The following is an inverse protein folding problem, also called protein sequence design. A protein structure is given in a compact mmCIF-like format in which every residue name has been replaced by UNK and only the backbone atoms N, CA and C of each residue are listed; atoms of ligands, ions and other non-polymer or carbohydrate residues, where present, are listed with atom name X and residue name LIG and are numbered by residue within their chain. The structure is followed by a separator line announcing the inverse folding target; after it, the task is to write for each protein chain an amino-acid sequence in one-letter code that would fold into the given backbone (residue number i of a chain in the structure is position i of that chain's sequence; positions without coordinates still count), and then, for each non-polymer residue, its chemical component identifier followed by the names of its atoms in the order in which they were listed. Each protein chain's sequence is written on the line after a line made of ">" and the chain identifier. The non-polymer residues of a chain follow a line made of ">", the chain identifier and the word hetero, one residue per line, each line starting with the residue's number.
data_IF_302522832442
#
_entry.id   IF_302522832442
#
_cell.length_a   1.000
_cell.length_b   1.000
_cell.length_c   1.000
_cell.angle_alpha   90.00
_cell.angle_beta   90.00
_cell.angle_gamma   90.00
#
_symmetry.space_group_name_H-M   'P 1'
#
loop_
_entity.id
_entity.type
_entity.pdbx_description
1 polymer ?
#
# COMPACT_ATOMS: atom_id res chain seq x y z
N UNK A 1 3.16 -15.03 1.64
CA UNK A 1 2.83 -15.13 0.52
C UNK A 1 2.39 -13.56 -0.17
N UNK A 2 2.67 -13.53 -1.20
CA UNK A 2 2.60 -12.52 -2.14
C UNK A 2 2.06 -13.02 -3.57
N UNK A 3 1.25 -12.44 -4.01
CA UNK A 3 0.98 -12.52 -5.74
C UNK A 3 1.22 -11.73 -6.64
N UNK A 4 1.83 -12.17 -7.54
CA UNK A 4 2.15 -11.59 -8.99
C UNK A 4 1.11 -10.76 -9.80
N UNK A 5 1.25 -9.24 -9.69
CA UNK A 5 -0.05 -8.77 -10.63
C UNK A 5 0.12 -9.51 -11.92
N UNK A 6 0.97 -9.73 -12.83
CA UNK A 6 1.30 -9.82 -14.04
C UNK A 6 0.82 -11.06 -14.43
N UNK A 7 1.41 -12.35 -13.64
CA UNK A 7 1.39 -13.67 -13.90
C UNK A 7 0.39 -14.21 -13.09
N UNK A 8 -0.29 -13.60 -11.96
CA UNK A 8 -1.23 -14.26 -10.96
C UNK A 8 -0.35 -15.64 -10.21
N UNK A 9 1.36 -15.63 -10.10
CA UNK A 9 1.69 -16.83 -9.25
C UNK A 9 1.38 -16.42 -8.33
N UNK A 10 1.47 -17.34 -6.91
CA UNK A 10 1.93 -17.13 -5.53
C UNK A 10 3.20 -17.59 -5.37
N UNK A 11 3.91 -16.43 -4.63
CA UNK A 11 5.24 -16.80 -4.20
C UNK A 11 5.26 -16.45 -2.79
N UNK A 12 6.48 -16.90 -2.15
CA UNK A 12 6.93 -17.11 -0.84
C UNK A 12 7.75 -16.00 -0.52
N UNK A 13 7.52 -14.83 0.35
CA UNK A 13 8.46 -13.69 0.74
C UNK A 13 9.67 -14.02 0.73
N UNK A 14 10.00 -14.77 1.78
CA UNK A 14 11.47 -15.62 1.74
C UNK A 14 12.13 -16.10 0.18
N UNK A 15 11.97 -15.99 -0.76
CA UNK A 15 12.19 -16.85 -1.43
C UNK A 15 12.00 -15.26 -2.70
N UNK A 16 11.84 -14.37 -2.70
CA UNK A 16 11.07 -13.55 -3.66
C UNK A 16 12.48 -12.72 -4.53
N UNK A 17 13.15 -12.68 -3.53
CA UNK A 17 14.80 -11.92 -3.98
C UNK A 17 15.75 -13.14 -4.08
N UNK A 18 16.31 -14.16 -3.44
CA UNK A 18 16.88 -15.42 -3.62
C UNK A 18 17.35 -15.52 -5.22
N UNK A 19 16.62 -15.18 -6.16
CA UNK A 19 17.08 -15.92 -7.31
C UNK A 19 18.20 -14.79 -7.78
N UNK A 20 18.48 -13.49 -7.01
CA UNK A 20 19.01 -12.32 -7.74
C UNK A 20 20.51 -12.75 -7.55
N UNK A 21 20.38 -13.25 -5.76
CA UNK A 21 21.90 -13.30 -5.81
C UNK A 21 22.79 -14.38 -6.53
N UNK A 22 21.93 -15.11 -7.15
CA UNK A 22 22.58 -16.61 -7.30
C UNK A 22 23.38 -16.37 -9.22
N UNK A 23 22.76 -15.30 -9.65
CA UNK A 23 23.21 -14.66 -11.15
C UNK A 23 23.83 -13.72 -10.73
N UNK A 24 24.00 -12.82 -9.88
CA UNK A 24 25.22 -11.99 -9.72
C UNK A 24 26.46 -12.78 -9.87
N UNK A 25 26.72 -13.74 -9.33
CA UNK A 25 27.55 -14.49 -8.87
C UNK A 25 27.79 -15.39 -10.34
N UNK A 26 27.04 -15.87 -11.15
CA UNK A 26 27.64 -16.24 -12.85
C UNK A 26 28.17 -15.45 -13.38
N UNK A 27 27.87 -14.02 -13.43
CA UNK A 27 28.52 -12.68 -14.68
C UNK A 27 29.61 -12.79 -14.09
N UNK A 28 30.49 -13.27 -13.10
CA UNK A 28 32.03 -13.03 -12.63
C UNK A 28 32.71 -13.53 -13.76
N UNK A 29 33.52 -12.92 -14.64
CA UNK A 29 34.53 -13.43 -15.62
C UNK A 29 35.37 -14.77 -14.74
N UNK A 30 35.61 -16.15 -14.91
CA UNK A 30 36.81 -16.74 -14.59
C UNK A 30 37.84 -16.09 -14.64
N UNK A 31 38.98 -16.40 -13.32
CA UNK A 31 40.66 -15.46 -13.15
C UNK A 31 41.39 -16.90 -14.28
N UNK A 32 41.60 -16.36 -15.21
CA UNK A 32 42.54 -16.99 -16.02
C UNK A 32 43.79 -17.32 -15.08
N UNK A 33 44.12 -18.57 -15.53
CA UNK A 33 45.57 -18.70 -14.19
C UNK A 33 46.26 -18.24 -15.00
N UNK A 34 47.64 -17.55 -14.53
CA UNK A 34 48.75 -18.63 -14.93
C UNK A 34 49.80 -17.52 -13.35
N UNK A 35 50.84 -18.12 -12.09
CA UNK A 35 51.90 -18.02 -11.79
C UNK A 35 52.30 -16.98 -10.63
N UNK A 36 52.22 -17.50 -9.73
CA UNK A 36 53.23 -17.34 -8.91
C UNK A 36 54.21 -15.93 -8.22
N UNK A 37 53.55 -15.84 -6.87
CA UNK A 37 55.07 -15.77 -5.89
C UNK A 37 54.51 -15.10 -4.57
N UNK A 38 54.89 -16.47 -3.47
CA UNK A 38 55.09 -16.43 -1.88
C UNK A 38 55.51 -14.91 -1.54
N UNK A 39 54.81 -14.38 -0.44
CA UNK A 39 55.23 -13.80 0.82
C UNK A 39 54.31 -13.23 1.89
N UNK A 40 54.22 -14.17 3.10
CA UNK A 40 53.43 -14.19 4.62
C UNK A 40 53.54 -12.86 4.96
N UNK A 41 52.60 -12.51 5.40
CA UNK A 41 52.45 -12.61 7.10
C UNK A 41 51.37 -11.25 7.25
N UNK A 42 50.04 -11.83 8.42
CA UNK A 42 49.43 -11.33 9.76
C UNK A 42 48.34 -10.28 9.56
N UNK A 43 47.20 -10.54 9.95
CA UNK A 43 46.13 -9.50 10.16
C UNK A 43 46.39 -8.74 11.03
N UNK A 44 45.68 -7.60 11.08
CA UNK A 44 44.29 -7.18 12.21
C UNK A 44 43.45 -6.75 11.46
N UNK A 45 42.19 -7.06 12.23
CA UNK A 45 40.47 -6.41 12.22
C UNK A 45 41.09 -4.97 12.34
N UNK A 46 39.40 -4.14 12.04
CA UNK A 46 38.63 -2.98 12.13
C UNK A 46 38.02 -2.97 10.82
N UNK A 47 37.06 -2.91 10.76
CA UNK A 47 36.05 -2.37 10.75
C UNK A 47 35.67 -0.90 10.04
N UNK A 48 34.54 -0.84 9.45
CA UNK A 48 34.02 0.16 9.14
C UNK A 48 33.62 1.36 7.64
N UNK A 49 33.84 0.54 6.63
CA UNK A 49 32.86 0.96 5.57
C UNK A 49 31.65 0.87 5.25
N UNK A 50 30.52 2.07 6.26
CA UNK A 50 29.25 2.03 5.63
C UNK A 50 29.11 2.49 4.07
N UNK A 51 29.29 1.23 3.45
CA UNK A 51 28.25 1.87 2.01
C UNK A 51 26.98 1.78 1.98
N UNK A 52 26.54 2.74 1.83
CA UNK A 52 24.42 2.87 1.81
C UNK A 52 24.00 2.65 0.22
N UNK A 53 24.11 1.22 0.25
CA UNK A 53 23.93 1.32 -1.34
C UNK A 53 22.11 1.04 -1.59
N UNK A 54 21.82 1.62 -2.29
CA UNK A 54 19.88 1.59 -2.24
C UNK A 54 19.18 0.43 -1.63
N UNK A 55 18.90 0.68 -1.23
CA UNK A 55 17.66 -0.07 -0.53
C UNK A 55 16.37 -0.68 -1.14
N UNK A 56 16.50 -1.33 -1.47
CA UNK A 56 15.19 -2.05 -2.58
C UNK A 56 15.67 -3.30 -2.92
N UNK A 57 16.23 -4.36 -2.20
CA UNK A 57 16.24 -6.20 -2.53
C UNK A 57 15.72 -6.61 -1.49
N UNK A 58 15.11 -5.84 -0.48
CA UNK A 58 14.50 -6.51 0.41
C UNK A 58 12.96 -5.49 0.39
N UNK A 59 11.92 -6.65 0.67
CA UNK A 59 10.16 -6.04 0.56
C UNK A 59 10.16 -4.87 1.25
N UNK A 60 9.41 -3.71 0.81
CA UNK A 60 9.77 -2.45 1.77
C UNK A 60 8.30 -3.13 3.04
N UNK A 61 8.24 -1.71 3.94
CA UNK A 61 7.77 -2.31 5.04
C UNK A 61 6.03 -2.35 4.66
N UNK A 62 5.86 -1.54 3.06
CA UNK A 62 4.39 -1.58 3.00
C UNK A 62 4.75 -1.52 1.44
N UNK A 63 3.95 -2.42 0.83
CA UNK A 63 3.50 -2.42 -0.56
C UNK A 63 2.20 -2.84 -0.91
N UNK A 64 1.58 -2.84 -2.34
CA UNK A 64 0.51 -2.90 -2.07
C UNK A 64 0.73 -4.04 -3.71
N UNK A 65 1.16 -3.52 -4.48
CA UNK A 65 0.93 -4.91 -5.74
C UNK A 65 3.01 -5.09 -6.22
N UNK A 66 3.44 -6.60 -6.50
CA UNK A 66 4.64 -7.19 -6.63
C UNK A 66 4.18 -7.83 -8.05
N UNK A 67 5.29 -7.24 -8.94
CA UNK A 67 5.62 -7.98 -10.33
C UNK A 67 7.09 -8.95 -9.86
N UNK A 68 6.78 -10.23 -9.92
CA UNK A 68 7.68 -11.33 -9.70
C UNK A 68 9.23 -10.58 -11.01
N UNK A 69 10.62 -11.67 -10.30
CA UNK A 69 11.43 -11.26 -11.31
C UNK A 69 11.15 -11.70 -12.80
N UNK A 70 10.56 -12.55 -13.17
CA UNK A 70 10.14 -13.22 -14.35
C UNK A 70 9.65 -12.22 -15.22
N UNK A 71 8.48 -11.88 -14.19
CA UNK A 71 7.00 -11.00 -15.15
C UNK A 71 8.15 -9.52 -15.63
N UNK A 72 9.45 -9.27 -14.73
CA UNK A 72 10.18 -8.07 -14.70
C UNK A 72 11.23 -8.09 -16.12
N UNK A 73 11.78 -9.46 -16.35
CA UNK A 73 12.63 -10.21 -17.21
C UNK A 73 11.79 -9.82 -18.61
N UNK A 74 10.67 -10.41 -18.83
CA UNK A 74 9.37 -10.85 -19.92
C UNK A 74 9.30 -9.12 -20.06
N UNK A 75 9.13 -7.87 -19.34
CA UNK A 75 8.81 -6.34 -19.10
C UNK A 75 9.55 -5.60 -18.64
N UNK A 76 10.82 -5.68 -19.41
CA UNK A 76 11.92 -5.03 -18.39
C UNK A 76 11.90 -3.63 -18.66
N UNK A 77 10.73 -2.84 -19.66
CA UNK A 77 10.74 -1.46 -19.75
C UNK A 77 9.92 -1.17 -17.99
N UNK A 78 9.10 -1.60 -17.85
CA UNK A 78 8.24 -1.42 -16.36
C UNK A 78 9.28 -1.29 -15.45
N UNK A 79 11.06 -1.58 -15.20
CA UNK A 79 12.15 -0.92 -14.13
C UNK A 79 12.06 -0.06 -14.57
N UNK A 80 11.48 1.17 -16.15
CA UNK A 80 11.79 2.75 -15.89
C UNK A 80 10.92 3.40 -15.05
N UNK A 81 9.74 2.49 -14.29
CA UNK A 81 8.97 3.44 -13.82
C UNK A 81 9.47 3.33 -11.81
N UNK A 82 10.08 2.92 -11.97
CA UNK A 82 11.49 2.94 -10.61
C UNK A 82 12.14 4.16 -10.47
N UNK A 83 12.23 5.08 -11.31
CA UNK A 83 12.91 6.48 -11.32
C UNK A 83 11.56 6.91 -10.80
N UNK A 84 11.98 7.41 -9.60
CA UNK A 84 11.60 8.84 -9.04
C UNK A 84 11.85 9.96 -9.60
N UNK A 85 10.93 11.31 -10.65
CA UNK A 85 11.14 12.41 -10.62
C UNK A 85 11.68 13.15 -9.31
N UNK A 86 12.26 13.80 -9.70
CA UNK A 86 12.71 15.02 -8.50
C UNK A 86 11.62 15.57 -7.62
N UNK A 87 10.28 15.37 -8.06
CA UNK A 87 9.07 16.56 -8.23
C UNK A 87 8.25 16.02 -6.79
N UNK A 88 8.45 14.45 -6.48
CA UNK A 88 7.61 14.38 -5.40
C UNK A 88 7.61 14.22 -3.88
N UNK A 89 8.66 15.51 -3.25
CA UNK A 89 8.30 16.24 -2.46
C UNK A 89 8.72 17.84 -2.41
N UNK A 90 7.47 18.01 -1.75
CA UNK A 90 7.05 19.33 -0.93
C UNK A 90 5.66 19.63 -1.02
N UNK A 91 4.99 18.88 -0.17
CA UNK A 91 3.25 19.35 0.47
C UNK A 91 3.73 20.08 1.49
N UNK A 92 3.97 21.37 1.60
CA UNK A 92 3.24 22.56 2.18
C UNK A 92 2.92 23.79 1.44
N UNK A 93 1.96 24.37 1.25
CA UNK A 93 1.49 25.43 1.15
C UNK A 93 1.55 26.97 0.95
N UNK A 94 1.32 27.86 0.70
CA UNK A 94 0.22 27.87 0.03
C UNK A 94 0.01 28.85 -1.39
N UNK A 95 -1.15 28.83 -1.89
CA UNK A 95 -1.98 29.26 -2.73
C UNK A 95 -1.17 30.90 -3.59
N UNK A 96 -1.53 31.58 -4.64
CA UNK A 96 -1.18 32.32 -5.11
C UNK A 96 -1.23 32.50 -6.39
N UNK A 97 -2.88 32.94 -6.88
CA UNK A 97 -2.94 32.86 -8.97
C UNK A 97 -1.93 33.76 -9.30
N UNK A 98 -2.25 33.10 -10.71
CA UNK A 98 -2.00 33.80 -11.86
C UNK A 98 -2.04 33.06 -13.09
N UNK A 99 -2.87 33.43 -14.24
CA UNK A 99 -3.75 32.91 -15.62
C UNK A 99 -2.25 32.91 -16.38
N UNK A 100 -2.34 32.00 -17.21
CA UNK A 100 -1.61 32.53 -18.68
C UNK A 100 -0.44 32.18 -18.65
N UNK A 101 0.39 30.66 -19.12
CA UNK A 101 1.04 31.09 -19.89
C UNK A 101 1.24 29.60 -20.66
N UNK A 102 0.40 29.88 -22.13
CA UNK A 102 0.58 28.83 -23.39
C UNK A 102 1.26 27.29 -23.19
N UNK A 103 0.42 26.93 -22.92
CA UNK A 103 0.23 25.10 -23.39
C UNK A 103 0.82 24.90 -24.69
N UNK A 104 2.65 25.29 -24.71
CA UNK A 104 2.93 23.71 -26.02
C UNK A 104 3.29 22.84 -25.41
N UNK A 105 2.30 21.79 -25.29
CA UNK A 105 2.29 20.73 -24.83
C UNK A 105 3.11 19.66 -25.82
N UNK A 106 4.69 19.38 -26.13
CA UNK A 106 4.95 18.55 -26.85
C UNK A 106 4.36 17.45 -26.43
N UNK A 107 3.49 16.12 -26.71
CA UNK A 107 3.38 14.78 -26.34
C UNK A 107 4.44 14.29 -26.40
N UNK A 108 4.90 14.42 -25.15
CA UNK A 108 6.39 13.65 -24.44
C UNK A 108 5.98 12.35 -23.80
N UNK A 109 6.46 11.01 -24.14
CA UNK A 109 6.01 9.91 -24.19
C UNK A 109 6.52 10.03 -22.42
N UNK A 110 5.95 9.69 -21.05
CA UNK A 110 6.98 9.54 -19.78
C UNK A 110 7.66 8.37 -19.45
N UNK A 111 7.12 7.12 -20.44
CA UNK A 111 7.91 5.91 -20.46
C UNK A 111 9.51 6.37 -21.12
N UNK A 112 9.58 7.06 -22.16
CA UNK A 112 10.99 7.54 -22.75
C UNK A 112 11.78 8.34 -21.72
N UNK A 113 10.87 9.02 -21.28
CA UNK A 113 11.60 10.39 -20.02
C UNK A 113 12.16 9.05 -19.14
N UNK A 114 11.15 8.30 -18.75
CA UNK A 114 11.67 7.73 -17.19
C UNK A 114 12.77 6.86 -17.72
N UNK A 115 12.98 6.13 -18.79
CA UNK A 115 13.58 5.15 -19.16
C UNK A 115 15.18 6.36 -19.44
N UNK A 116 15.26 6.83 -20.22
CA UNK A 116 16.46 7.81 -20.27
C UNK A 116 17.55 7.97 -18.99
N UNK A 117 16.33 8.90 -17.61
CA UNK A 117 16.60 8.80 -16.19
C UNK A 117 17.15 7.30 -15.92
N UNK A 118 16.62 6.81 -15.70
CA UNK A 118 17.01 5.34 -15.51
C UNK A 118 18.33 4.80 -16.02
N UNK A 119 18.59 5.14 -17.14
CA UNK A 119 19.81 5.00 -17.88
C UNK A 119 21.24 6.04 -17.48
N UNK A 120 20.69 7.25 -16.84
CA UNK A 120 21.98 7.97 -16.46
C UNK A 120 22.02 7.91 -14.80
N UNK A 121 20.72 7.01 -14.79
CA UNK A 121 21.21 6.63 -13.05
C UNK A 121 21.98 5.41 -12.63
N UNK A 122 22.31 4.62 -13.96
CA UNK A 122 23.16 2.93 -14.21
C UNK A 122 22.51 2.11 -13.48
N UNK A 123 21.14 2.44 -13.20
CA UNK A 123 20.48 1.22 -12.44
C UNK A 123 19.66 0.59 -13.69
N UNK A 124 19.98 -0.46 -14.12
CA UNK A 124 19.68 -1.57 -14.51
C UNK A 124 19.44 -2.66 -14.10
N UNK A 125 20.10 -3.29 -13.23
CA UNK A 125 19.73 -4.56 -12.54
C UNK A 125 18.22 -4.99 -12.06
N UNK A 126 17.92 -6.17 -13.32
CA UNK A 126 16.34 -6.74 -12.82
C UNK A 126 16.23 -7.06 -11.72
N UNK A 127 15.07 -7.06 -10.93
CA UNK A 127 14.82 -7.41 -9.61
C UNK A 127 12.93 -7.84 -9.71
N UNK A 128 12.93 -8.46 -8.63
CA UNK A 128 11.41 -8.47 -8.55
C UNK A 128 11.34 -6.98 -7.58
N UNK A 129 9.91 -5.97 -7.91
CA UNK A 129 9.66 -4.93 -8.55
C UNK A 129 8.31 -4.81 -7.35
N UNK A 130 8.32 -4.31 -6.03
CA UNK A 130 7.08 -3.98 -5.39
C UNK A 130 6.38 -2.47 -5.41
N UNK A 131 5.32 -2.12 -5.36
CA UNK A 131 4.38 -1.19 -5.70
C UNK A 131 3.69 -0.76 -4.73
N UNK A 132 3.58 0.80 -4.91
CA UNK A 132 1.93 1.32 -3.76
C UNK A 132 1.43 1.21 -5.01
N UNK A 133 -0.05 1.54 -4.38
CA UNK A 133 -0.88 1.54 -4.78
C UNK A 133 -0.94 2.67 -5.88
N UNK A 134 -1.15 3.50 -6.09
CA UNK A 134 -0.41 5.22 -7.24
C UNK A 134 0.17 4.72 -8.50
N UNK A 135 1.20 3.44 -8.50
CA UNK A 135 1.93 3.28 -9.60
C UNK A 135 1.52 3.23 -10.64
N UNK A 136 0.24 2.86 -10.83
CA UNK A 136 -0.27 2.71 -12.22
C UNK A 136 -1.05 3.67 -12.79
N UNK A 137 -0.96 4.64 -12.09
CA UNK A 137 -0.99 6.39 -12.56
C UNK A 137 -0.12 6.94 -12.82
N UNK A 138 1.43 6.47 -12.92
CA UNK A 138 2.49 6.64 -13.53
C UNK A 138 2.36 5.98 -15.24
N UNK A 139 1.79 5.22 -15.53
CA UNK A 139 1.89 4.61 -16.40
C UNK A 139 1.23 5.33 -17.47
N UNK A 140 2.52 5.11 -18.83
CA UNK A 140 2.45 6.39 -19.87
C UNK A 140 1.36 5.63 -20.84
N UNK A 141 0.12 6.88 -21.16
CA UNK A 141 -0.88 6.33 -21.55
C UNK A 141 -0.98 6.84 -23.47
N UNK A 142 0.50 7.30 -23.56
CA UNK A 142 0.24 7.43 -25.18
C UNK A 142 -0.01 6.58 -25.88
N UNK A 143 -0.15 6.52 -27.29
CA UNK A 143 -0.89 5.67 -28.42
C UNK A 143 0.42 4.50 -28.50
N UNK A 144 1.80 5.24 -28.47
CA UNK A 144 2.64 4.06 -28.62
C UNK A 144 2.75 2.96 -27.48
N UNK A 145 2.45 3.83 -26.09
CA UNK A 145 2.60 2.54 -24.85
C UNK A 145 1.83 1.60 -24.57
N UNK A 146 0.44 2.34 -25.04
CA UNK A 146 -0.72 1.64 -24.85
C UNK A 146 -0.47 0.31 -25.65
N UNK A 147 -0.27 0.87 -27.07
CA UNK A 147 -0.40 -0.47 -28.01
C UNK A 147 1.38 -1.53 -27.55
N UNK A 148 2.36 -1.01 -26.86
CA UNK A 148 3.69 -1.39 -26.20
C UNK A 148 2.56 -2.59 -25.53
N UNK A 149 1.94 -1.99 -24.43
CA UNK A 149 0.94 -2.89 -23.34
C UNK A 149 0.36 -3.81 -23.47
N UNK A 150 -0.16 -3.61 -24.59
CA UNK A 150 -1.59 -4.66 -25.41
C UNK A 150 -0.44 -5.78 -26.18
N UNK A 151 0.09 -5.45 -27.22
CA UNK A 151 1.41 -6.74 -27.62
C UNK A 151 1.95 -7.50 -26.70
N UNK A 152 2.36 -6.87 -25.09
CA UNK A 152 2.66 -7.55 -23.89
C UNK A 152 1.48 -8.13 -23.33
N UNK A 153 0.15 -8.30 -23.36
CA UNK A 153 -0.87 -8.73 -22.87
C UNK A 153 -0.80 -8.10 -21.41
N UNK A 154 -0.23 -6.93 -21.27
CA UNK A 154 -0.30 -6.38 -19.90
C UNK A 154 -1.28 -5.08 -19.57
N UNK A 155 -2.10 -4.83 -20.46
CA UNK A 155 -2.88 -4.09 -20.97
C UNK A 155 -3.74 -3.40 -19.89
N UNK A 156 -4.25 -4.31 -18.96
CA UNK A 156 -5.35 -4.36 -17.76
C UNK A 156 -4.62 -3.70 -16.71
N UNK A 157 -3.16 -3.42 -16.34
CA UNK A 157 -2.45 -2.44 -15.60
C UNK A 157 -2.46 -1.31 -16.01
N UNK A 158 -3.12 -0.42 -17.39
CA UNK A 158 -3.56 0.81 -16.86
C UNK A 158 -5.64 1.18 -16.57
N UNK A 159 -6.11 -0.26 -16.40
CA UNK A 159 -6.82 0.11 -15.78
C UNK A 159 -6.72 0.22 -13.91
N UNK A 160 -7.60 1.35 -13.33
CA UNK A 160 -7.24 1.57 -11.89
C UNK A 160 -8.36 0.21 -10.93
N UNK A 161 -9.12 -0.20 -11.60
CA UNK A 161 -10.25 -0.68 -11.08
C UNK A 161 -9.95 -2.14 -11.12
N UNK A 162 -8.74 -2.81 -11.97
CA UNK A 162 -8.32 -3.82 -11.99
C UNK A 162 -7.16 -4.46 -11.00
N UNK A 163 -6.74 -3.23 -9.86
CA UNK A 163 -6.62 -3.59 -8.25
C UNK A 163 -6.94 -4.24 -7.81
N UNK A 164 -6.36 -5.54 -7.18
CA UNK A 164 -6.84 -6.22 -5.99
C UNK A 164 -7.24 -5.32 -4.97
N UNK A 165 -6.68 -4.22 -4.60
CA UNK A 165 -6.89 -3.20 -3.41
C UNK A 165 -8.26 -2.86 -4.25
N UNK A 166 -8.57 -2.11 -4.70
CA UNK A 166 -10.06 -1.74 -5.64
C UNK A 166 -11.39 -3.13 -5.04
N UNK A 167 -10.46 -4.00 -5.76
CA UNK A 167 -11.74 -4.88 -5.27
C UNK A 167 -12.09 -5.34 -4.22
N UNK A 168 -11.10 -5.66 -3.27
CA UNK A 168 -11.08 -5.67 -2.41
C UNK A 168 -11.87 -4.66 -0.77
N UNK A 169 -11.66 -3.31 -1.41
CA UNK A 169 -12.10 -2.37 -0.79
C UNK A 169 -13.69 -2.39 -1.13
N UNK A 170 -14.14 -2.57 -2.53
CA UNK A 170 -15.58 -2.66 -3.16
C UNK A 170 -15.97 -3.62 -1.97
N UNK A 171 -15.22 -4.81 -1.92
CA UNK A 171 -15.91 -5.87 -1.37
C UNK A 171 -16.29 -5.70 0.03
N UNK A 172 -15.50 -5.08 0.46
CA UNK A 172 -15.59 -4.72 1.90
C UNK A 172 -16.66 -3.89 2.43
N UNK A 173 -17.01 -2.94 1.33
CA UNK A 173 -17.68 -1.85 1.46
C UNK A 173 -19.35 -2.77 0.88
N UNK A 174 -19.67 -3.36 0.08
CA UNK A 174 -21.17 -4.11 -0.19
C UNK A 174 -21.00 -4.85 1.17
N UNK A 175 -19.67 -5.84 1.56
CA UNK A 175 -20.20 -6.37 3.24
C UNK A 175 -20.65 -5.36 4.34
N UNK A 176 -20.46 -4.37 4.05
CA UNK A 176 -20.50 -3.75 5.46
C UNK A 176 -22.39 -3.25 4.98
N UNK A 177 -22.55 -2.91 3.68
CA UNK A 177 -23.77 -2.18 3.53
C UNK A 177 -24.81 -3.01 3.16
N UNK A 178 -24.43 -4.73 3.38
CA UNK A 178 -25.13 -5.91 3.54
C UNK A 178 -25.46 -6.02 5.41
N UNK A 179 -24.74 -5.69 5.86
CA UNK A 179 -24.94 -5.62 7.43
C UNK A 179 -25.36 -5.12 8.18
N UNK A 180 -25.35 -4.03 7.31
CA UNK A 180 -26.38 -2.53 7.70
C UNK A 180 -27.63 -2.57 7.30
N UNK A 181 -28.08 -3.27 6.05
CA UNK A 181 -29.50 -4.06 5.79
C UNK A 181 -29.77 -4.81 6.14
N UNK A 182 -29.06 -5.81 6.48
CA UNK A 182 -29.68 -7.14 7.16
C UNK A 182 -30.10 -5.93 8.68
N UNK A 183 -29.12 -5.41 9.19
CA UNK A 183 -29.72 -4.78 10.68
C UNK A 183 -30.87 -4.30 10.89
N UNK A 184 -31.08 -3.66 9.79
CA UNK A 184 -32.54 -2.45 9.23
C UNK A 184 -33.75 -3.25 9.13
N UNK A 185 -33.28 -4.71 8.43
CA UNK A 185 -34.22 -5.67 7.78
C UNK A 185 -34.65 -6.13 9.34
N UNK A 186 -33.87 -6.73 10.05
CA UNK A 186 -34.23 -7.33 11.40
C UNK A 186 -34.83 -6.90 12.20
N UNK A 187 -34.40 -5.00 12.22
CA UNK A 187 -35.32 -4.04 12.79
C UNK A 187 -36.67 -4.24 12.54
N UNK A 188 -37.10 -3.68 11.26
CA UNK A 188 -38.34 -3.21 10.42
C UNK A 188 -39.32 -4.66 10.57
N UNK A 189 -38.74 -6.06 10.23
CA UNK A 189 -39.47 -7.20 10.43
C UNK A 189 -39.65 -8.14 11.77
N UNK A 190 -38.84 -7.72 12.80
CA UNK A 190 -39.24 -8.84 14.09
C UNK A 190 -39.66 -7.67 15.26
N UNK A 191 -39.69 -6.56 15.05
CA UNK A 191 -40.23 -5.21 16.13
C UNK A 191 -41.60 -5.38 15.67
N UNK A 192 -42.86 -5.14 16.46
CA UNK A 192 -43.58 -4.09 16.10
C UNK A 192 -43.77 -2.66 15.88
N UNK A 193 -44.32 -1.85 15.25
CA UNK A 193 -43.97 -0.15 15.45
C UNK A 193 -43.72 0.36 16.60
N UNK A 194 -44.65 -0.31 17.83
CA UNK A 194 -43.86 0.32 18.62
C UNK A 194 -43.01 -0.08 19.85
N UNK A 195 -42.77 -1.49 19.55
CA UNK A 195 -41.57 -1.74 20.25
C UNK A 195 -40.10 -1.39 19.39
N UNK A 196 -40.37 -0.90 17.81
CA UNK A 196 -39.19 0.03 17.37
C UNK A 196 -39.04 1.24 17.75
N UNK A 197 -40.38 2.25 18.05
CA UNK A 197 -40.30 3.15 18.72
C UNK A 197 -39.66 2.84 19.94
N UNK A 198 -39.67 2.17 20.59
CA UNK A 198 -39.31 1.97 22.12
C UNK A 198 -37.64 1.97 22.44
N UNK A 199 -37.25 1.02 21.44
CA UNK A 199 -36.27 0.89 20.81
C UNK A 199 -35.06 2.24 20.61
N UNK A 200 -35.94 2.86 19.67
CA UNK A 200 -35.31 4.06 18.86
C UNK A 200 -34.86 5.18 20.11
N UNK A 201 -36.39 5.52 21.23
CA UNK A 201 -36.25 5.92 22.24
C UNK A 201 -35.19 5.76 23.50
N UNK A 202 -35.28 4.63 23.48
CA UNK A 202 -34.02 4.00 24.42
C UNK A 202 -32.69 4.31 24.09
N UNK A 203 -32.39 3.95 22.71
CA UNK A 203 -31.18 4.22 22.14
C UNK A 203 -30.34 5.68 22.11
N UNK A 204 -31.51 6.60 22.31
CA UNK A 204 -31.33 7.99 21.90
C UNK A 204 -30.99 8.13 23.59
N UNK A 205 -31.76 7.78 24.50
CA UNK A 205 -31.55 7.80 25.99
C UNK A 205 -29.60 7.42 26.35
N UNK A 206 -29.75 6.24 26.07
CA UNK A 206 -28.46 5.65 26.06
C UNK A 206 -27.44 6.03 25.93
N UNK A 207 -27.13 7.04 24.24
CA UNK A 207 -26.51 7.59 23.99
C UNK A 207 -26.32 8.59 24.49
N UNK A 208 -27.46 9.65 24.49
CA UNK A 208 -27.00 11.27 25.87
C UNK A 208 -26.48 10.79 26.92
N UNK A 209 -27.21 9.82 27.94
CA UNK A 209 -26.59 9.45 29.18
C UNK A 209 -24.94 8.86 29.11
N UNK A 210 -24.72 8.21 27.91
CA UNK A 210 -23.26 8.00 27.55
C UNK A 210 -22.41 9.34 27.23
N UNK A 211 -22.97 10.05 26.39
CA UNK A 211 -22.01 11.31 25.92
C UNK A 211 -21.96 11.80 26.93
N UNK A 212 -22.86 12.08 28.05
CA UNK A 212 -22.71 12.91 29.53
C UNK A 212 -21.53 12.47 30.22
N UNK A 213 -21.66 11.29 30.39
CA UNK A 213 -20.79 10.41 31.40
C UNK A 213 -19.80 10.41 30.97
N UNK A 214 -18.99 10.82 29.87
CA UNK A 214 -18.11 10.67 29.04
C UNK A 214 -17.29 12.08 28.98
N UNK A 215 -17.92 12.97 29.03
CA UNK A 215 -17.95 14.98 28.95
C UNK A 215 -17.45 15.15 30.36
N UNK A 216 -17.56 13.73 31.21
CA UNK A 216 -16.61 14.39 32.29
C UNK A 216 -15.25 14.36 32.29
N UNK A 217 -15.05 13.04 31.50
CA UNK A 217 -13.94 12.90 31.55
C UNK A 217 -12.86 13.70 30.65
N UNK A 218 -13.71 14.47 29.49
CA UNK A 218 -13.31 15.23 28.96
C UNK A 218 -12.73 16.34 29.17
N UNK A 219 -13.29 16.82 30.35
CA UNK A 219 -13.44 17.89 31.19
C UNK A 219 -12.14 17.67 32.02
N UNK A 220 -12.17 16.90 32.30
CA UNK A 220 -10.77 16.60 33.75
C UNK A 220 -9.68 16.14 32.59
N UNK A 221 -9.38 15.98 32.12
CA UNK A 221 -8.16 15.79 31.41
C UNK A 221 -8.34 14.36 31.58
N UNK A 222 -9.09 13.12 32.10
CA UNK A 222 -8.51 12.02 32.04
C UNK A 222 -8.90 10.86 31.15
N UNK A 223 -8.20 9.95 30.80
CA UNK A 223 -8.21 9.07 30.12
C UNK A 223 -9.65 7.70 30.36
N UNK A 224 -10.05 7.90 29.23
CA UNK A 224 -11.50 6.69 29.42
C UNK A 224 -10.96 5.58 29.52
N UNK A 225 -10.68 4.45 30.68
CA UNK A 225 -10.53 3.20 30.50
C UNK A 225 -12.33 2.01 30.48
N UNK A 226 -11.76 0.84 29.92
CA UNK A 226 -12.50 0.18 29.55
C UNK A 226 -13.08 -0.37 30.99
N UNK A 227 -13.09 -0.17 32.27
CA UNK A 227 -13.64 -0.73 33.56
C UNK A 227 -14.44 0.97 33.55
N UNK A 228 -14.48 2.01 33.09
CA UNK A 228 -15.21 2.98 32.87
C UNK A 228 -16.58 3.01 32.42
N UNK A 229 -16.50 2.39 31.20
CA UNK A 229 -17.45 2.09 30.30
C UNK A 229 -18.17 0.75 30.94
N UNK A 230 -17.42 -0.66 31.32
CA UNK A 230 -18.39 -1.15 32.00
C UNK A 230 -19.27 -1.04 33.00
N UNK A 231 -18.63 -0.10 33.83
CA UNK A 231 -19.23 0.52 35.03
C UNK A 231 -20.84 1.41 34.95
N UNK A 232 -20.42 1.82 34.00
CA UNK A 232 -21.75 2.67 33.34
C UNK A 232 -22.88 2.27 32.98
N UNK A 233 -22.42 1.05 32.16
CA UNK A 233 -23.44 -0.33 32.06
C UNK A 233 -24.18 -1.00 32.58
N UNK A 234 -23.13 -1.12 33.92
CA UNK A 234 -23.84 -1.93 34.92
C UNK A 234 -24.50 -0.93 35.96
N UNK A 235 -24.66 0.33 36.00
CA UNK A 235 -25.41 1.19 36.98
C UNK A 235 -26.78 1.49 35.97
N UNK A 236 -26.47 1.42 34.24
CA UNK A 236 -27.68 1.83 33.74
C UNK A 236 -28.52 0.20 33.80
N UNK A 237 -28.15 -0.91 34.16
CA UNK A 237 -28.89 -2.40 34.21
C UNK A 237 -29.29 -2.70 35.57
N UNK A 238 -28.82 -2.21 37.00
CA UNK A 238 -29.03 -2.40 38.01
C UNK A 238 -30.27 -1.60 38.13
N UNK A 239 -29.86 0.13 37.50
CA UNK A 239 -31.23 0.73 37.57
C UNK A 239 -32.79 0.41 36.88
N UNK A 240 -32.70 -0.69 35.97
CA UNK A 240 -33.55 -0.92 35.18
C UNK A 240 -34.10 -2.05 36.02
N UNK A 241 -33.68 -2.88 36.60
CA UNK A 241 -33.98 -3.95 37.36
C UNK A 241 -34.66 -3.45 38.90
N UNK A 242 -34.34 -2.49 39.43
CA UNK A 242 -34.82 -1.48 40.60
C UNK A 242 -36.44 -1.51 40.49
N UNK A 243 -36.51 -0.99 38.81
CA UNK A 243 -38.35 -0.34 38.58
C UNK A 243 -38.99 -1.38 38.34
N UNK A 244 -38.48 -2.91 38.10
CA UNK A 244 -39.46 -4.06 37.41
C UNK A 244 -39.99 -4.85 38.96
N UNK A 245 -39.43 -4.77 40.35
CA UNK A 245 -39.67 -4.91 41.51
C UNK A 245 -40.96 -4.24 41.90
#
# INVERSE_FOLDING_TARGET
>A
MVQCVICEDWLHEEHISKGVDEQLEEAKPAPEKEAAAETDKESPLDEDAAATDGDNAVAPESFDELICYDCMKKHPFLLAYTAESPEAQDDDAPTGGGEDAAKAKTNECVLKAKQQLLEAQGSTTLRPTFWSSEWRNDLCQCSSCVALLEKHGIAFLLDPEDSLHVYEASAREKKTVSDEEIAQRAFANKLTHEQQVEVAMGYSLMKNNLQQYLAGFAATGKTVRAEDIKNFFDGMNQAKRQKTE
#
